data_IF_805228181249
#
_entry.id   IF_805228181249
#
_cell.length_a   1.000
_cell.length_b   1.000
_cell.length_c   1.000
_cell.angle_alpha   90.00
_cell.angle_beta   90.00
_cell.angle_gamma   90.00
#
_symmetry.space_group_name_H-M   'P 1'
#
loop_
_entity.id
_entity.type
_entity.pdbx_description
1 polymer ?
#
# COMPACT_ATOMS: atom_id res chain seq x y z
N UNK A 1 -31.82 -14.39 -22.42
CA UNK A 1 -31.03 -13.95 -21.33
C UNK A 1 -31.05 -12.92 -20.84
N UNK A 2 -31.75 -13.05 -19.31
CA UNK A 2 -32.21 -12.15 -18.98
C UNK A 2 -32.88 -12.21 -17.47
N UNK A 3 -31.97 -13.01 -16.56
CA UNK A 3 -32.24 -13.70 -15.10
C UNK A 3 -30.75 -13.45 -14.65
N UNK A 4 -30.11 -13.83 -14.70
CA UNK A 4 -28.52 -13.77 -14.60
C UNK A 4 -27.99 -12.79 -13.76
N UNK A 5 -27.94 -11.20 -14.48
CA UNK A 5 -27.94 -10.23 -14.10
C UNK A 5 -28.51 -9.25 -13.16
N UNK A 6 -29.47 -9.62 -12.98
CA UNK A 6 -30.45 -8.43 -12.53
C UNK A 6 -30.63 -9.20 -10.82
N UNK A 7 -30.24 -10.90 -10.51
CA UNK A 7 -29.66 -10.97 -9.41
C UNK A 7 -28.26 -10.31 -8.64
N UNK A 8 -27.54 -10.49 -9.57
CA UNK A 8 -25.85 -10.12 -9.77
C UNK A 8 -25.91 -8.58 -8.48
N UNK A 9 -26.93 -7.90 -9.11
CA UNK A 9 -27.11 -6.36 -8.97
C UNK A 9 -27.44 -6.10 -7.51
N UNK A 10 -28.52 -6.81 -7.52
CA UNK A 10 -29.27 -6.68 -6.00
C UNK A 10 -28.77 -7.63 -4.78
N UNK A 11 -27.82 -8.28 -5.09
CA UNK A 11 -26.82 -8.92 -3.89
C UNK A 11 -26.09 -7.74 -3.65
N UNK A 12 -24.93 -7.35 -4.66
CA UNK A 12 -24.37 -6.09 -4.28
C UNK A 12 -24.84 -4.92 -3.66
N UNK A 13 -25.93 -4.70 -4.15
CA UNK A 13 -26.85 -3.47 -3.60
C UNK A 13 -27.20 -3.57 -2.08
N UNK A 14 -27.37 -4.68 -1.58
CA UNK A 14 -27.61 -5.72 -0.39
C UNK A 14 -26.71 -5.10 1.01
N UNK A 15 -25.07 -5.73 -0.31
CA UNK A 15 -23.87 -5.55 0.81
C UNK A 15 -23.48 -4.08 0.85
N UNK A 16 -23.90 -3.55 0.18
CA UNK A 16 -23.07 -1.97 0.43
C UNK A 16 -24.37 -1.17 0.97
N UNK A 17 -25.35 -1.14 2.02
CA UNK A 17 -26.31 -0.71 2.39
C UNK A 17 -26.81 -1.61 4.21
N UNK A 18 -25.62 -2.56 3.79
CA UNK A 18 -25.37 -3.07 5.58
C UNK A 18 -24.09 -2.39 6.34
N UNK A 19 -23.61 -1.55 5.22
CA UNK A 19 -22.81 -1.19 6.55
C UNK A 19 -22.85 0.17 6.67
N UNK A 20 -23.91 0.72 6.80
CA UNK A 20 -23.86 2.38 7.03
C UNK A 20 -24.39 2.28 8.08
N UNK A 21 -25.18 1.34 8.36
CA UNK A 21 -26.02 1.61 9.70
C UNK A 21 -25.38 0.99 11.50
N UNK A 22 -24.10 1.71 11.47
CA UNK A 22 -23.59 1.36 13.22
C UNK A 22 -23.63 2.85 13.55
N UNK A 23 -24.08 2.96 14.20
CA UNK A 23 -24.06 4.22 15.29
C UNK A 23 -22.19 4.95 15.30
N UNK A 24 -22.15 5.93 14.73
CA UNK A 24 -20.67 6.52 14.95
C UNK A 24 -20.59 7.29 16.42
N UNK A 25 -21.26 7.02 17.54
CA UNK A 25 -21.30 7.81 18.77
C UNK A 25 -20.58 7.06 19.80
N UNK A 26 -19.07 7.04 20.09
CA UNK A 26 -18.57 6.87 21.18
C UNK A 26 -17.27 6.69 20.77
N UNK A 27 -16.48 7.84 20.51
CA UNK A 27 -14.86 8.34 21.09
C UNK A 27 -15.00 9.98 21.23
N UNK A 28 -15.63 10.44 22.18
CA UNK A 28 -15.44 11.28 22.78
C UNK A 28 -13.52 11.06 23.54
N UNK A 29 -12.88 11.13 22.88
CA UNK A 29 -11.79 10.98 23.53
C UNK A 29 -10.33 12.63 22.76
N UNK A 30 -10.99 13.49 23.47
CA UNK A 30 -10.14 14.44 23.70
C UNK A 30 -9.01 14.39 22.09
N UNK A 31 -9.59 15.39 21.09
CA UNK A 31 -8.76 15.74 20.06
C UNK A 31 -8.42 17.25 19.82
N UNK A 32 -7.82 17.50 21.60
CA UNK A 32 -7.11 18.84 21.58
C UNK A 32 -5.66 18.62 21.14
N UNK A 33 -5.42 17.45 21.17
CA UNK A 33 -4.10 16.91 20.22
C UNK A 33 -3.92 17.42 19.01
N UNK A 34 -3.68 18.64 18.73
CA UNK A 34 -3.25 18.61 16.54
C UNK A 34 -2.93 17.51 16.09
N UNK A 35 -3.39 17.05 14.93
CA UNK A 35 -2.71 16.10 14.18
C UNK A 35 -0.99 16.04 13.97
N UNK A 36 -0.19 15.58 15.48
CA UNK A 36 1.02 15.50 14.85
C UNK A 36 1.41 13.89 14.17
N UNK A 37 1.51 13.85 13.06
CA UNK A 37 1.15 13.18 12.64
C UNK A 37 2.91 12.29 13.23
N UNK A 38 3.11 11.09 13.92
CA UNK A 38 4.07 10.60 14.52
C UNK A 38 4.90 9.59 13.22
N UNK A 39 5.89 10.64 13.10
CA UNK A 39 7.14 10.47 12.09
C UNK A 39 7.62 9.14 11.97
N UNK A 40 7.95 8.55 13.26
CA UNK A 40 8.11 6.90 13.42
C UNK A 40 7.19 5.97 13.00
N UNK A 41 5.91 6.30 13.50
CA UNK A 41 4.64 5.74 12.62
C UNK A 41 4.75 5.39 10.93
N UNK A 42 5.38 6.79 10.79
CA UNK A 42 4.74 6.43 9.15
C UNK A 42 6.16 6.30 8.42
N UNK A 43 7.12 6.33 9.03
CA UNK A 43 8.72 5.60 8.99
C UNK A 43 8.25 4.49 8.88
N UNK A 44 7.97 3.91 9.81
CA UNK A 44 7.98 2.53 9.59
C UNK A 44 6.52 1.87 9.23
N UNK A 45 5.37 2.11 8.62
CA UNK A 45 4.87 1.84 7.61
C UNK A 45 5.14 2.34 6.39
N UNK A 46 5.91 2.90 5.80
CA UNK A 46 6.62 2.76 4.35
C UNK A 46 8.14 1.74 4.19
N UNK A 47 8.44 1.75 5.78
CA UNK A 47 9.33 0.54 5.12
C UNK A 47 8.48 -0.93 5.40
N UNK A 48 7.79 -0.89 5.77
CA UNK A 48 6.93 -2.32 6.12
C UNK A 48 6.07 -2.65 4.47
N UNK A 49 5.87 -1.84 3.88
CA UNK A 49 5.35 -1.47 1.98
C UNK A 49 6.49 -1.42 1.32
N UNK A 50 7.68 -1.30 1.33
CA UNK A 50 9.19 -1.59 1.07
C UNK A 50 8.95 -3.07 1.19
N UNK A 51 9.16 -3.72 1.89
CA UNK A 51 9.18 -4.94 2.50
C UNK A 51 8.10 -5.95 1.61
N UNK A 52 7.21 -5.48 1.59
CA UNK A 52 5.58 -6.37 0.75
C UNK A 52 5.85 -5.90 -0.34
N UNK A 53 6.87 -5.12 -0.83
CA UNK A 53 6.96 -4.98 -2.58
C UNK A 53 7.85 -5.42 -2.76
N UNK A 54 8.77 -5.24 -2.00
CA UNK A 54 9.98 -6.79 -2.00
C UNK A 54 9.71 -7.90 -2.48
N UNK A 55 8.87 -8.23 -1.35
CA UNK A 55 8.45 -9.85 -1.03
C UNK A 55 7.12 -10.10 -2.79
N UNK A 56 6.92 -9.24 -3.18
CA UNK A 56 5.75 -9.27 -4.59
C UNK A 56 7.04 -9.39 -6.25
N UNK A 57 8.38 -8.59 -5.38
CA UNK A 57 9.37 -9.16 -6.58
C UNK A 57 9.39 -10.04 -6.32
N UNK A 58 9.58 -10.78 -5.50
CA UNK A 58 10.42 -12.75 -5.45
C UNK A 58 9.61 -13.64 -6.12
N UNK A 59 7.76 -13.13 -5.53
CA UNK A 59 6.75 -13.64 -6.39
C UNK A 59 6.66 -13.89 -7.59
N UNK A 60 7.22 -12.38 -8.18
CA UNK A 60 6.84 -12.53 -9.73
C UNK A 60 8.19 -13.22 -10.13
N UNK A 61 8.93 -13.02 -9.80
CA UNK A 61 10.24 -14.20 -10.14
C UNK A 61 9.59 -15.28 -10.13
N UNK A 62 9.43 -16.00 -9.11
CA UNK A 62 9.35 -17.14 -8.83
C UNK A 62 7.98 -17.83 -9.82
N UNK A 63 6.80 -16.74 -9.85
CA UNK A 63 6.31 -17.06 -11.04
C UNK A 63 6.72 -16.98 -12.40
N UNK A 64 7.63 -16.59 -13.03
CA UNK A 64 8.65 -17.01 -14.04
C UNK A 64 9.43 -17.92 -14.27
N UNK A 65 10.05 -18.32 -13.16
CA UNK A 65 10.60 -19.27 -13.23
C UNK A 65 9.50 -20.71 -13.60
N UNK A 66 8.45 -20.52 -12.66
CA UNK A 66 7.95 -21.79 -12.90
C UNK A 66 6.41 -21.79 -13.93
N UNK A 67 6.76 -21.01 -14.95
CA UNK A 67 5.80 -20.77 -16.43
C UNK A 67 6.87 -22.22 -17.19
N UNK A 68 5.90 -22.63 -17.94
CA UNK A 68 5.89 -23.87 -19.57
C UNK A 68 7.09 -23.43 -20.08
N UNK A 69 8.01 -23.88 -20.56
CA UNK A 69 9.20 -23.25 -21.58
C UNK A 69 8.45 -22.53 -23.02
N UNK A 70 6.75 -22.84 -23.22
CA UNK A 70 6.19 -22.63 -24.22
C UNK A 70 6.08 -21.21 -24.42
N UNK A 71 5.74 -20.63 -23.11
CA UNK A 71 5.75 -19.18 -22.70
C UNK A 71 6.41 -18.34 -23.18
N UNK A 72 7.63 -18.86 -23.65
CA UNK A 72 8.58 -18.08 -23.90
C UNK A 72 9.66 -18.02 -25.20
N UNK A 73 8.24 -18.74 -26.33
CA UNK A 73 8.59 -18.84 -27.82
C UNK A 73 7.55 -17.95 -28.54
N UNK A 74 7.85 -17.62 -29.99
CA UNK A 74 7.36 -16.97 -30.42
C UNK A 74 7.07 -15.62 -30.36
N UNK A 75 5.80 -14.95 -30.49
CA UNK A 75 5.07 -13.65 -30.38
C UNK A 75 4.62 -13.65 -28.74
N UNK A 76 3.97 -14.97 -28.41
CA UNK A 76 3.72 -14.90 -26.60
C UNK A 76 5.36 -14.50 -26.15
N UNK A 77 6.42 -14.84 -26.48
CA UNK A 77 7.59 -14.38 -25.63
C UNK A 77 8.43 -13.11 -25.38
N UNK A 78 7.43 -12.25 -26.58
CA UNK A 78 8.44 -10.77 -26.07
C UNK A 78 6.87 -10.24 -25.48
N UNK A 79 5.58 -10.63 -26.10
CA UNK A 79 4.72 -9.83 -24.76
C UNK A 79 4.71 -10.36 -23.13
N UNK A 80 5.39 -11.61 -23.16
CA UNK A 80 5.05 -11.83 -21.83
C UNK A 80 6.54 -11.37 -20.89
N UNK A 81 7.50 -11.15 -21.63
CA UNK A 81 8.85 -10.76 -21.30
C UNK A 81 8.49 -8.84 -21.10
N UNK A 82 7.92 -8.06 -22.22
CA UNK A 82 7.44 -7.04 -21.60
C UNK A 82 6.65 -6.95 -20.44
N UNK A 83 5.65 -7.57 -20.23
CA UNK A 83 4.92 -7.24 -19.33
C UNK A 83 5.76 -7.90 -17.94
N UNK A 84 6.43 -8.86 -17.39
CA UNK A 84 7.49 -9.20 -16.52
C UNK A 84 8.49 -8.20 -16.26
N UNK A 85 9.17 -7.52 -17.12
CA UNK A 85 9.74 -6.49 -17.18
C UNK A 85 9.49 -5.39 -16.59
N UNK A 86 8.08 -4.94 -17.22
CA UNK A 86 7.10 -3.65 -16.66
C UNK A 86 6.82 -3.87 -15.40
N UNK A 87 5.85 -4.56 -14.77
CA UNK A 87 5.66 -5.40 -13.54
C UNK A 87 6.90 -4.92 -12.89
N UNK A 88 8.21 -5.88 -12.61
CA UNK A 88 9.01 -6.07 -11.90
C UNK A 88 9.59 -4.62 -11.64
N UNK A 89 9.63 -3.28 -12.86
CA UNK A 89 10.37 -2.18 -12.63
C UNK A 89 8.86 -1.53 -11.99
N UNK A 90 8.10 -1.70 -12.26
CA UNK A 90 6.98 -0.66 -11.21
C UNK A 90 7.06 -1.27 -9.38
N UNK A 91 7.14 -2.24 -9.30
CA UNK A 91 8.01 -2.73 -7.85
C UNK A 91 9.19 -2.18 -7.60
N UNK A 92 10.09 -2.29 -8.37
CA UNK A 92 11.40 -1.96 -7.93
C UNK A 92 11.37 0.01 -7.58
N UNK A 93 10.67 0.69 -8.50
CA UNK A 93 10.29 2.01 -8.09
C UNK A 93 9.75 2.10 -7.12
N UNK A 94 8.54 1.15 -6.52
CA UNK A 94 7.48 1.64 -5.31
C UNK A 94 8.37 1.38 -4.34
N UNK A 95 9.28 0.22 -4.03
CA UNK A 95 10.38 -0.18 -2.66
C UNK A 95 11.14 0.95 -3.23
N UNK A 96 12.11 1.64 -3.93
CA UNK A 96 12.71 2.81 -3.47
C UNK A 96 11.97 4.44 -2.75
N UNK A 97 10.73 4.31 -3.76
CA UNK A 97 9.83 5.49 -3.47
C UNK A 97 9.60 5.11 -1.49
N UNK A 98 9.29 3.74 -1.47
CA UNK A 98 8.51 3.85 0.06
C UNK A 98 10.03 3.92 0.89
N UNK A 99 11.16 3.65 0.62
CA UNK A 99 12.56 4.02 1.27
C UNK A 99 12.37 5.47 1.38
N UNK A 100 12.46 6.30 0.31
CA UNK A 100 12.76 7.62 0.50
C UNK A 100 12.08 8.13 1.44
N UNK A 101 10.55 7.70 1.24
CA UNK A 101 9.38 8.52 2.07
C UNK A 101 9.90 8.14 3.91
N UNK A 102 10.18 6.89 3.94
CA UNK A 102 10.44 6.12 5.19
C UNK A 102 11.63 7.29 5.72
N UNK A 103 12.71 7.18 4.98
CA UNK A 103 14.35 8.20 5.64
C UNK A 103 13.96 9.54 5.76
N UNK A 104 12.86 10.16 4.48
CA UNK A 104 12.16 11.77 5.00
C UNK A 104 11.36 11.78 6.71
N UNK A 105 10.85 10.50 6.89
CA UNK A 105 9.78 10.70 8.07
C UNK A 105 10.86 10.03 9.22
N UNK A 106 12.02 9.39 8.89
CA UNK A 106 12.81 9.28 10.29
C UNK A 106 13.25 10.51 10.47
N UNK A 107 14.04 10.90 9.39
CA UNK A 107 14.63 12.59 9.36
C UNK A 107 14.16 13.55 10.42
N UNK A 108 12.28 13.32 9.94
CA UNK A 108 11.42 14.29 10.84
C UNK A 108 11.21 13.64 12.29
N UNK A 109 11.38 12.77 12.35
CA UNK A 109 10.67 11.90 14.37
C UNK A 109 12.41 12.48 14.85
N UNK A 110 13.52 12.87 14.40
CA UNK A 110 14.35 12.65 15.05
C UNK A 110 14.64 14.21 15.40
N UNK A 111 14.26 15.41 14.55
CA UNK A 111 14.31 16.68 14.68
C UNK A 111 12.72 16.99 15.30
N UNK A 112 12.32 16.45 15.39
CA UNK A 112 10.96 16.13 16.78
C UNK A 112 11.41 16.08 17.93
N UNK A 113 12.38 15.04 18.24
CA UNK A 113 13.12 14.41 19.40
C UNK A 113 14.19 15.67 20.23
N UNK A 114 14.66 16.47 18.86
CA UNK A 114 15.61 17.25 19.26
C UNK A 114 14.81 18.24 19.91
N UNK A 115 13.66 18.99 19.55
CA UNK A 115 13.17 20.11 19.51
C UNK A 115 11.81 19.89 20.71
N UNK A 116 11.79 19.36 21.95
CA UNK A 116 10.84 18.95 23.13
C UNK A 116 10.96 20.02 23.98
N UNK A 117 12.38 20.93 24.21
CA UNK A 117 12.71 21.60 25.17
C UNK A 117 12.93 23.19 25.00
N UNK A 118 12.70 23.75 23.74
CA UNK A 118 13.40 25.26 23.67
C UNK A 118 12.49 26.23 23.42
N UNK A 119 10.87 25.84 23.85
CA UNK A 119 10.31 26.48 24.09
C UNK A 119 9.08 26.59 25.15
N UNK A 120 9.33 26.16 26.13
CA UNK A 120 8.30 26.54 27.58
C UNK A 120 9.39 27.19 28.07
N UNK A 121 10.39 28.39 27.70
CA UNK A 121 10.52 29.37 28.95
C UNK A 121 10.24 31.03 27.73
N UNK A 122 9.52 31.58 28.37
CA UNK A 122 9.21 33.17 28.67
C UNK A 122 7.42 33.13 29.20
#
# INVERSE_FOLDING_TARGET
>A
MKTATAHTITIIFLFTLLLVALPVSAFAADSGQQNIANHSTLAQHYKEQADEYQARIEDEIEAVRNKPSTAFLGRNAKHFKEHVVFKLNQLEMAVEENLEKAAYHEKMAAEQTLQPVSLSSN
#
